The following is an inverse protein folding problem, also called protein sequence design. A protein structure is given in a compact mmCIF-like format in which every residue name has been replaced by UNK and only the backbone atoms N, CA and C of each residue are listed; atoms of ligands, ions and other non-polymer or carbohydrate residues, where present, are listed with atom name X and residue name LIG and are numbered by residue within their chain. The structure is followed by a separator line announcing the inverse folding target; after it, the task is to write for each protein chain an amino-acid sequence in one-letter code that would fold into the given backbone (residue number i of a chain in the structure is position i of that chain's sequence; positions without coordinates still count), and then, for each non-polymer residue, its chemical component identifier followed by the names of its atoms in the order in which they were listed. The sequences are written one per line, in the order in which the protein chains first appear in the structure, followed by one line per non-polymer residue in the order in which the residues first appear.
data_IF_768082869670
#
_entry.id   IF_768082869670
#
_cell.length_a   1.000
_cell.length_b   1.000
_cell.length_c   1.000
_cell.angle_alpha   90.00
_cell.angle_beta   90.00
_cell.angle_gamma   90.00
#
_symmetry.space_group_name_H-M   'P 1'
#
loop_
_entity.id
_entity.type
_entity.pdbx_description
1 polymer ?
#
# COMPACT_ATOMS: atom_id res chain seq x y z
N UNK A 1 -3.14 4.28 10.10
CA UNK A 1 -2.65 4.51 11.17
C UNK A 1 -2.17 3.51 12.52
N UNK A 2 -2.89 2.60 12.96
CA UNK A 2 -2.45 1.85 13.60
C UNK A 2 -1.51 0.71 13.05
N UNK A 3 -1.36 0.45 12.04
CA UNK A 3 -0.22 -0.13 11.11
C UNK A 3 1.07 0.18 11.25
N UNK A 4 0.87 1.72 10.92
CA UNK A 4 1.75 2.56 10.65
C UNK A 4 2.78 2.68 12.07
N UNK A 5 2.01 2.77 13.16
CA UNK A 5 2.44 3.01 14.21
C UNK A 5 3.03 1.62 15.27
N UNK A 6 2.51 0.64 14.42
CA UNK A 6 2.65 -0.91 15.18
C UNK A 6 3.77 -1.04 14.43
N UNK A 7 4.19 -0.48 12.79
CA UNK A 7 5.94 -0.97 12.32
C UNK A 7 7.03 -0.07 12.79
N UNK A 8 6.29 1.12 13.35
CA UNK A 8 7.23 2.27 13.62
C UNK A 8 8.00 1.78 15.56
N UNK A 9 6.66 1.36 16.23
CA UNK A 9 7.46 0.60 16.91
C UNK A 9 8.67 -0.51 17.37
N UNK A 10 8.35 -0.91 15.97
CA UNK A 10 9.58 -2.19 16.13
C UNK A 10 10.72 -1.88 15.37
N UNK A 11 10.15 -1.37 13.99
CA UNK A 11 11.73 -0.64 13.02
C UNK A 11 11.22 0.15 12.34
N UNK A 12 11.19 1.61 12.29
CA UNK A 12 11.01 2.46 10.95
C UNK A 12 11.29 2.44 10.13
N UNK A 13 12.51 0.98 9.71
CA UNK A 13 12.64 0.94 8.12
C UNK A 13 12.74 -0.56 8.06
N UNK A 14 11.36 -1.04 8.38
CA UNK A 14 10.64 -2.45 8.04
C UNK A 14 9.98 -1.74 7.17
N UNK A 15 9.94 -2.30 5.35
CA UNK A 15 9.03 -2.21 4.47
C UNK A 15 7.54 -1.78 5.31
N UNK A 16 6.84 -0.52 4.27
CA UNK A 16 5.19 -0.68 4.19
C UNK A 16 5.12 -0.82 2.82
N UNK A 17 4.48 -1.89 2.02
CA UNK A 17 4.07 -2.02 0.88
C UNK A 17 2.34 -1.79 0.98
N UNK A 18 1.62 -1.46 0.22
CA UNK A 18 0.29 -0.63 0.16
C UNK A 18 -0.18 -1.12 -1.45
N UNK A 19 -1.06 -2.74 -1.41
CA UNK A 19 -1.45 -3.01 -2.23
C UNK A 19 -2.96 -2.52 -2.77
N UNK A 20 -3.06 -1.45 -3.54
CA UNK A 20 -4.09 -1.02 -3.84
C UNK A 20 -5.31 -2.25 -4.22
N UNK A 21 -6.07 -1.99 -3.97
CA UNK A 21 -7.50 -3.56 -3.95
C UNK A 21 -7.36 -3.07 -5.32
N UNK A 22 -8.06 -4.71 -5.95
CA UNK A 22 -8.11 -4.47 -7.81
C UNK A 22 -9.25 -5.23 -7.86
N UNK A 23 -9.96 -4.62 -9.15
CA UNK A 23 -11.31 -5.86 -9.15
C UNK A 23 -11.11 -6.64 -9.96
N UNK A 24 -12.09 -7.45 -10.38
CA UNK A 24 -11.81 -8.75 -10.88
C UNK A 24 -11.33 -8.91 -12.35
N UNK A 25 -11.86 -7.64 -13.24
CA UNK A 25 -11.40 -6.99 -14.81
C UNK A 25 -9.88 -6.23 -14.44
N UNK A 26 -9.63 -6.65 -13.65
CA UNK A 26 -7.91 -5.94 -13.48
C UNK A 26 -7.85 -4.32 -13.19
N UNK A 27 -8.89 -4.17 -13.27
CA UNK A 27 -8.93 -2.39 -12.83
C UNK A 27 -8.91 -1.61 -11.16
N UNK A 28 -7.76 -1.04 -10.86
CA UNK A 28 -8.14 -0.39 -9.53
C UNK A 28 -8.94 -0.23 -9.25
N UNK A 29 -9.48 -0.57 -7.69
CA UNK A 29 -10.24 -0.18 -7.01
C UNK A 29 -10.83 0.64 -5.85
N UNK A 30 -9.63 1.49 -5.97
CA UNK A 30 -9.68 3.04 -4.99
C UNK A 30 -8.58 3.71 -5.98
N UNK A 31 -9.37 5.18 -5.45
CA UNK A 31 -8.96 6.36 -5.80
C UNK A 31 -7.33 6.60 -5.74
N UNK A 32 -6.84 7.34 -6.90
CA UNK A 32 -5.17 7.87 -6.64
C UNK A 32 -5.25 8.73 -5.28
N UNK A 33 -6.36 9.73 -5.31
CA UNK A 33 -6.71 10.65 -4.05
C UNK A 33 -6.13 9.57 -2.79
N UNK A 34 -7.24 8.68 -2.49
CA UNK A 34 -6.78 7.84 -1.27
C UNK A 34 -5.76 6.93 -0.97
N UNK A 35 -4.95 6.65 -2.23
CA UNK A 35 -3.65 6.16 -1.88
C UNK A 35 -2.63 6.78 -1.72
N UNK A 36 -3.17 8.26 -1.79
CA UNK A 36 -1.68 9.27 -1.64
C UNK A 36 -2.13 9.59 0.25
N UNK A 37 -3.26 9.83 0.45
CA UNK A 37 -3.65 9.96 2.14
C UNK A 37 -3.41 8.44 3.02
N UNK A 38 -3.22 7.33 2.04
CA UNK A 38 -2.63 6.10 3.26
C UNK A 38 -1.07 6.33 2.88
N UNK A 39 -0.16 7.20 2.28
CA UNK A 39 0.96 7.37 1.98
C UNK A 39 1.64 8.35 2.98
N UNK A 40 0.46 9.70 2.96
CA UNK A 40 0.52 10.61 3.80
C UNK A 40 0.55 10.03 5.47
N UNK A 41 -0.66 8.80 5.78
CA UNK A 41 -0.64 8.69 7.07
C UNK A 41 0.58 7.49 7.26
N UNK A 42 1.75 7.23 6.50
CA UNK A 42 3.12 6.30 6.46
C UNK A 42 4.12 7.55 6.56
N UNK A 43 3.98 8.45 6.56
CA UNK A 43 5.26 9.62 6.39
C UNK A 43 6.12 9.45 7.41
N UNK A 44 5.40 8.54 8.63
CA UNK A 44 7.16 8.18 9.62
C UNK A 44 7.62 7.21 9.19
N UNK A 45 7.51 6.40 8.49
CA UNK A 45 8.12 5.05 7.68
C UNK A 45 8.96 5.67 6.65
N UNK A 46 10.22 4.64 6.55
CA UNK A 46 11.49 4.99 5.99
C UNK A 46 11.05 5.06 4.69
N UNK A 47 10.49 3.18 4.78
CA UNK A 47 9.83 2.71 3.31
C UNK A 47 8.87 2.13 3.16
N UNK A 48 7.67 2.97 2.42
CA UNK A 48 6.61 3.16 1.45
C UNK A 48 6.67 3.13 0.68
N UNK A 49 6.15 1.98 0.21
CA UNK A 49 5.64 1.37 -1.40
C UNK A 49 4.66 1.22 -1.66
N UNK A 50 3.72 2.16 -2.93
CA UNK A 50 2.57 1.26 -3.62
C UNK A 50 3.16 0.65 -4.66
N UNK A 51 2.51 -0.95 -4.91
CA UNK A 51 2.99 -1.55 -5.79
C UNK A 51 1.52 -2.31 -5.76
N UNK A 52 1.13 -2.53 -7.36
CA UNK A 52 -0.32 -3.12 -7.60
C UNK A 52 -0.23 -4.57 -7.04
N UNK A 53 -1.30 -5.11 -7.31
CA UNK A 53 -1.82 -6.44 -7.11
C UNK A 53 -0.87 -7.32 -8.54
N UNK A 54 0.13 -7.41 -8.47
CA UNK A 54 1.14 -7.59 -9.83
C UNK A 54 0.50 -9.35 -10.59
N UNK A 55 -0.16 -9.69 -9.67
CA UNK A 55 -0.90 -11.19 -10.06
C UNK A 55 -2.33 -10.78 -10.70
N UNK A 56 -3.07 -9.98 -10.68
CA UNK A 56 -3.96 -9.42 -11.17
C UNK A 56 -3.25 -8.50 -12.72
N UNK A 57 -2.33 -7.90 -12.42
CA UNK A 57 -2.59 -6.55 -13.70
C UNK A 57 -1.76 -7.90 -14.74
N UNK A 58 -0.86 -9.09 -14.23
CA UNK A 58 -0.61 -10.15 -15.15
C UNK A 58 -1.52 -10.89 -15.83
N UNK A 59 -2.84 -10.95 -15.48
CA UNK A 59 -3.92 -12.01 -15.41
C UNK A 59 -3.88 -13.76 -14.87
N UNK A 60 -2.57 -13.51 -13.77
CA UNK A 60 -2.41 -14.44 -12.85
C UNK A 60 -3.07 -14.65 -12.30
N UNK A 61 -4.07 -15.99 -11.60
CA UNK A 61 -5.04 -16.13 -10.20
C UNK A 61 -4.23 -16.61 -9.32
#
# INVERSE_FOLDING_TARGET
ERSCALIAGVDANIPLILQPMTHADGSIAISPLRTLEFQELACGLKEVRVIPQTHKFMGQL
#
